data_IF_882808400634
#
_entry.id   IF_882808400634
#
_cell.length_a   1.000
_cell.length_b   1.000
_cell.length_c   1.000
_cell.angle_alpha   90.00
_cell.angle_beta   90.00
_cell.angle_gamma   90.00
#
_symmetry.space_group_name_H-M   'P 1'
#
loop_
_entity.id
_entity.type
_entity.pdbx_description
1 polymer ?
#
# COMPACT_ATOMS: atom_id res chain seq x y z
N UNK A 1 35.39 22.45 -13.61
CA UNK A 1 33.92 22.75 -12.72
C UNK A 1 32.84 21.79 -12.80
N UNK A 2 32.46 21.25 -11.88
CA UNK A 2 31.80 19.83 -11.29
C UNK A 2 30.39 19.96 -12.48
N UNK A 3 29.30 19.06 -13.51
CA UNK A 3 29.03 19.31 -14.02
C UNK A 3 27.20 19.79 -13.28
N UNK A 4 27.19 19.14 -12.16
CA UNK A 4 26.31 19.09 -11.28
C UNK A 4 25.88 20.59 -10.65
N UNK A 5 26.78 21.39 -10.49
CA UNK A 5 27.13 23.19 -10.10
C UNK A 5 27.06 24.11 -11.15
N UNK A 6 27.07 23.29 -12.33
CA UNK A 6 27.62 24.43 -13.24
C UNK A 6 26.37 25.07 -14.18
N UNK A 7 25.32 24.84 -14.52
CA UNK A 7 24.11 25.81 -14.42
C UNK A 7 23.83 26.72 -13.38
N UNK A 8 24.00 26.61 -12.02
CA UNK A 8 23.48 27.31 -10.77
C UNK A 8 25.06 28.22 -10.76
N UNK A 9 26.85 28.06 -11.16
CA UNK A 9 27.66 28.57 -11.72
C UNK A 9 27.23 29.92 -12.18
N UNK A 10 26.66 29.62 -13.13
CA UNK A 10 26.08 30.60 -14.96
C UNK A 10 25.07 31.15 -14.15
N UNK A 11 24.08 30.74 -13.49
CA UNK A 11 22.64 31.53 -13.41
C UNK A 11 22.38 32.22 -11.68
N UNK A 12 23.36 31.96 -10.92
CA UNK A 12 23.49 32.56 -9.89
C UNK A 12 23.80 34.27 -9.70
N UNK A 13 24.74 34.98 -10.71
CA UNK A 13 25.02 35.64 -10.96
C UNK A 13 24.48 36.92 -12.12
N UNK A 14 22.95 36.31 -12.81
CA UNK A 14 22.14 36.66 -13.36
C UNK A 14 21.39 37.66 -13.15
N UNK A 15 20.93 39.16 -13.61
CA UNK A 15 19.71 39.61 -12.62
C UNK A 15 18.45 38.47 -12.60
N UNK A 16 17.43 39.43 -12.16
CA UNK A 16 15.82 38.34 -12.03
C UNK A 16 15.49 38.31 -13.53
N UNK A 17 15.44 39.57 -14.50
CA UNK A 17 14.55 39.31 -15.48
C UNK A 17 15.69 38.82 -16.53
N UNK A 18 16.87 38.31 -16.49
CA UNK A 18 17.72 37.57 -17.46
C UNK A 18 17.93 36.28 -16.75
N UNK A 19 17.90 35.86 -15.19
CA UNK A 19 17.41 34.62 -15.43
C UNK A 19 16.10 33.84 -15.81
N UNK A 20 14.93 34.75 -15.62
CA UNK A 20 13.79 34.25 -15.72
C UNK A 20 14.10 33.68 -17.53
N UNK A 21 14.49 34.43 -18.37
CA UNK A 21 14.79 34.35 -20.11
C UNK A 21 15.35 33.18 -20.01
N UNK A 22 16.48 33.09 -19.13
CA UNK A 22 17.07 31.82 -19.42
C UNK A 22 16.71 30.39 -20.00
N UNK A 23 16.75 29.99 -21.09
CA UNK A 23 16.22 28.61 -21.67
C UNK A 23 16.10 27.56 -20.38
N UNK A 24 17.21 27.28 -20.10
CA UNK A 24 17.55 25.96 -19.06
C UNK A 24 16.34 26.29 -17.94
N UNK A 25 16.09 27.59 -16.57
CA UNK A 25 15.50 28.20 -15.69
C UNK A 25 13.92 27.45 -16.51
N UNK A 26 13.60 28.19 -18.12
CA UNK A 26 12.35 28.07 -18.55
C UNK A 26 11.56 26.52 -18.57
N UNK A 27 12.98 25.76 -18.98
CA UNK A 27 12.98 24.23 -19.20
C UNK A 27 12.36 23.74 -18.52
N UNK A 28 13.05 24.01 -17.19
CA UNK A 28 12.66 23.93 -15.35
C UNK A 28 11.40 24.37 -15.07
N UNK A 29 11.46 25.09 -15.15
CA UNK A 29 10.09 25.72 -15.00
C UNK A 29 8.69 24.82 -15.43
N UNK A 30 8.86 24.86 -16.80
CA UNK A 30 7.82 24.16 -17.76
C UNK A 30 7.20 23.15 -17.41
N UNK A 31 8.43 22.03 -16.89
CA UNK A 31 8.62 20.59 -16.52
C UNK A 31 7.75 20.58 -15.37
N UNK A 32 8.28 21.28 -13.95
CA UNK A 32 7.73 21.50 -12.61
C UNK A 32 6.34 21.66 -12.86
N UNK A 33 5.83 22.43 -13.62
CA UNK A 33 4.35 23.27 -14.37
C UNK A 33 3.44 21.85 -14.68
N UNK A 34 4.00 20.90 -15.78
CA UNK A 34 3.01 19.92 -16.18
C UNK A 34 3.63 18.52 -15.02
N UNK A 35 4.35 18.43 -14.20
CA UNK A 35 4.43 17.48 -13.15
C UNK A 35 3.26 17.64 -12.13
N UNK A 36 3.26 18.82 -11.93
CA UNK A 36 2.07 19.51 -10.57
C UNK A 36 0.68 19.45 -11.58
N UNK A 37 0.56 19.54 -12.63
CA UNK A 37 -0.52 19.48 -13.36
C UNK A 37 -0.81 17.76 -13.66
N UNK A 38 -0.23 17.42 -13.46
CA UNK A 38 0.08 15.89 -14.12
C UNK A 38 -0.60 14.81 -12.42
N UNK A 39 -0.24 15.33 -11.33
CA UNK A 39 -0.04 14.70 -10.80
C UNK A 39 -1.23 15.08 -10.10
N UNK A 40 -1.99 16.40 -10.12
CA UNK A 40 -3.19 16.69 -10.24
C UNK A 40 -4.75 16.38 -10.47
N UNK A 41 -4.23 16.14 -11.59
CA UNK A 41 -4.64 14.77 -12.49
C UNK A 41 -4.93 13.61 -11.98
N UNK A 42 -3.88 13.02 -12.00
CA UNK A 42 -3.99 11.83 -11.33
C UNK A 42 -4.41 11.62 -10.27
N UNK A 43 -4.59 12.38 -8.97
CA UNK A 43 -4.97 12.32 -7.67
C UNK A 43 -6.05 12.51 -8.10
N UNK A 44 -6.68 13.12 -8.59
CA UNK A 44 -8.15 13.34 -8.97
C UNK A 44 -9.30 12.30 -9.56
N UNK A 45 -8.32 11.61 -10.11
CA UNK A 45 -8.53 9.91 -10.92
C UNK A 45 -8.82 9.08 -10.22
N UNK A 46 -7.58 9.09 -8.90
CA UNK A 46 -7.44 8.11 -8.33
C UNK A 46 -8.69 8.40 -7.14
N UNK A 47 -8.73 9.25 -6.61
CA UNK A 47 -9.92 9.67 -5.83
C UNK A 47 -11.10 9.28 -6.05
N UNK A 48 -11.51 9.61 -7.54
CA UNK A 48 -12.72 9.69 -7.87
C UNK A 48 -12.74 7.75 -8.05
N UNK A 49 -12.24 6.68 -8.74
CA UNK A 49 -11.62 5.58 -8.90
C UNK A 49 -12.13 4.75 -7.26
N UNK A 50 -11.15 5.64 -6.15
CA UNK A 50 -11.85 5.29 -4.96
C UNK A 50 -12.84 4.62 -4.29
N UNK A 51 -13.51 5.87 -4.68
CA UNK A 51 -15.38 6.25 -3.85
C UNK A 51 -15.95 4.97 -5.05
N UNK A 52 -15.72 4.93 -6.39
CA UNK A 52 -16.41 3.78 -7.40
C UNK A 52 -16.22 2.34 -6.87
N UNK A 53 -15.05 2.18 -6.66
CA UNK A 53 -14.55 0.87 -5.93
C UNK A 53 -14.95 0.31 -4.51
N UNK A 54 -15.03 1.20 -3.69
CA UNK A 54 -15.96 1.24 -2.34
C UNK A 54 -17.41 0.85 -2.72
N UNK A 55 -18.03 1.48 -3.26
CA UNK A 55 -19.45 1.80 -3.99
C UNK A 55 -19.69 0.01 -4.44
N UNK A 56 -18.84 -0.01 -5.33
CA UNK A 56 -19.02 -1.44 -6.32
C UNK A 56 -18.23 -3.00 -4.97
N UNK A 57 -17.76 -2.64 -3.86
CA UNK A 57 -17.48 -3.40 -3.03
C UNK A 57 -19.16 -4.00 -2.29
N UNK A 58 -19.78 -2.87 -2.15
CA UNK A 58 -20.84 -2.89 -1.10
C UNK A 58 -21.98 -2.69 -2.23
N UNK A 59 -21.86 -2.86 -3.20
CA UNK A 59 -22.65 -3.35 -3.98
C UNK A 59 -22.79 -4.97 -4.32
N UNK A 60 -21.35 -5.51 -4.62
CA UNK A 60 -21.12 -6.83 -5.10
C UNK A 60 -21.54 -7.40 -3.83
N UNK A 61 -21.27 -7.15 -2.60
CA UNK A 61 -21.51 -7.82 -1.34
C UNK A 61 -23.38 -7.89 -1.02
N UNK A 62 -23.97 -6.75 -0.95
CA UNK A 62 -25.35 -6.53 -0.96
C UNK A 62 -25.64 -7.65 -2.09
N UNK A 63 -25.71 -7.85 -3.18
CA UNK A 63 -26.21 -8.80 -4.55
C UNK A 63 -25.51 -10.11 -4.40
N UNK A 64 -24.85 -10.05 -3.48
CA UNK A 64 -23.87 -11.49 -3.73
C UNK A 64 -23.17 -11.63 -5.07
N UNK A 65 -22.53 -11.32 -5.86
CA UNK A 65 -21.86 -11.15 -6.81
C UNK A 65 -20.35 -10.85 -6.76
N UNK A 66 -19.67 -12.19 -7.62
CA UNK A 66 -18.47 -11.37 -7.86
C UNK A 66 -18.67 -10.86 -9.00
N UNK A 67 -18.92 -10.69 -9.91
CA UNK A 67 -18.92 -10.29 -11.13
C UNK A 67 -19.83 -8.97 -11.61
N UNK A 68 -19.83 -7.80 -12.08
CA UNK A 68 -20.82 -6.59 -12.03
C UNK A 68 -20.19 -6.15 -13.30
N UNK A 69 -21.46 -6.59 -14.45
CA UNK A 69 -21.58 -6.15 -15.64
C UNK A 69 -22.23 -4.47 -16.09
N UNK A 70 -21.26 -3.78 -17.00
CA UNK A 70 -21.86 -2.67 -17.26
C UNK A 70 -22.29 -2.76 -19.36
N UNK A 71 -21.99 -2.12 -19.83
CA UNK A 71 -22.60 -2.10 -21.53
C UNK A 71 -21.58 -3.17 -22.37
N UNK A 72 -20.49 -2.68 -22.27
CA UNK A 72 -19.17 -3.30 -22.85
C UNK A 72 -18.27 -3.87 -21.95
N UNK A 73 -18.07 -3.77 -20.89
CA UNK A 73 -17.34 -4.23 -20.00
C UNK A 73 -17.83 -4.97 -18.70
N UNK A 74 -17.01 -6.21 -17.93
CA UNK A 74 -17.71 -6.44 -16.94
C UNK A 74 -16.05 -6.34 -15.76
N UNK A 75 -16.33 -6.15 -14.37
CA UNK A 75 -15.99 -5.94 -13.35
C UNK A 75 -15.87 -6.96 -12.06
N UNK A 76 -14.35 -7.66 -12.34
CA UNK A 76 -14.94 -8.60 -11.03
C UNK A 76 -14.50 -8.05 -9.97
N UNK A 77 -14.71 -8.27 -8.57
CA UNK A 77 -14.56 -8.06 -7.46
C UNK A 77 -14.28 -9.06 -6.69
N UNK A 78 -13.18 -9.49 -6.23
CA UNK A 78 -12.25 -10.53 -5.73
C UNK A 78 -12.49 -10.12 -4.29
N UNK A 79 -12.78 -10.44 -3.29
CA UNK A 79 -12.55 -10.50 -1.78
C UNK A 79 -11.04 -11.56 -1.52
N UNK A 80 -10.22 -11.29 -0.58
CA UNK A 80 -9.34 -11.90 -0.23
C UNK A 80 -9.09 -11.85 0.88
N UNK A 81 -9.15 -12.95 1.91
CA UNK A 81 -9.35 -12.71 3.28
C UNK A 81 -7.70 -13.03 3.86
N UNK A 82 -6.96 -12.39 4.70
CA UNK A 82 -5.86 -12.70 5.02
C UNK A 82 -5.65 -12.45 6.41
N UNK A 83 -5.50 -13.59 7.64
CA UNK A 83 -4.92 -13.05 8.81
C UNK A 83 -3.54 -12.58 9.21
N UNK A 84 -3.52 -11.44 9.56
CA UNK A 84 -1.89 -10.91 10.07
C UNK A 84 -2.32 -10.80 11.65
N UNK A 85 -1.12 -10.55 11.91
CA UNK A 85 -0.69 -10.53 13.74
C UNK A 85 -0.77 -8.95 13.76
N UNK A 86 -0.44 -8.79 14.36
CA UNK A 86 -0.73 -7.38 14.92
C UNK A 86 0.78 -6.76 14.66
N UNK A 87 0.50 -5.33 13.96
CA UNK A 87 1.57 -4.60 13.60
C UNK A 87 2.91 -4.15 14.56
N UNK A 88 3.87 -3.78 14.69
CA UNK A 88 4.78 -2.96 15.21
C UNK A 88 4.28 -1.64 15.76
N UNK A 89 4.54 -1.45 17.76
CA UNK A 89 4.25 -0.21 18.06
C UNK A 89 2.39 -0.27 18.00
N UNK A 90 2.10 -1.12 18.33
CA UNK A 90 0.22 -1.59 18.50
C UNK A 90 0.51 -2.38 20.05
N UNK A 91 -0.22 -1.76 20.87
CA UNK A 91 -0.41 -2.40 22.18
C UNK A 91 -0.79 -3.69 22.03
N UNK A 92 -1.33 -4.59 21.46
CA UNK A 92 -1.79 -6.02 21.00
C UNK A 92 -0.35 -6.68 20.74
N UNK A 93 0.63 -5.83 19.70
CA UNK A 93 1.58 -6.64 19.61
C UNK A 93 2.20 -6.59 21.26
N UNK A 94 2.66 -5.89 21.61
CA UNK A 94 3.40 -5.72 22.66
C UNK A 94 2.97 -7.28 23.47
N UNK A 95 1.53 -7.37 24.09
CA UNK A 95 1.03 -8.45 24.69
C UNK A 95 1.71 -9.47 23.66
N UNK A 96 1.27 -9.66 22.52
CA UNK A 96 1.42 -10.67 21.96
C UNK A 96 3.14 -11.24 21.89
N UNK A 97 4.30 -10.13 21.76
CA UNK A 97 5.71 -10.21 22.63
C UNK A 97 6.06 -10.82 24.08
N UNK A 98 4.91 -10.18 24.42
CA UNK A 98 5.46 -10.67 26.41
C UNK A 98 4.71 -12.06 26.59
N UNK A 99 3.78 -12.27 25.93
CA UNK A 99 3.26 -13.46 25.95
C UNK A 99 4.15 -14.81 25.67
N UNK A 100 4.87 -14.78 24.29
CA UNK A 100 5.89 -15.53 23.39
C UNK A 100 7.20 -15.71 24.22
N UNK A 101 7.69 -14.16 25.00
CA UNK A 101 8.57 -14.76 26.10
C UNK A 101 8.53 -15.35 27.19
N UNK A 102 7.37 -14.95 27.97
CA UNK A 102 7.30 -15.98 28.62
C UNK A 102 7.37 -17.10 28.85
N UNK A 103 7.03 -17.32 27.69
CA UNK A 103 7.07 -19.33 27.40
C UNK A 103 8.31 -19.16 26.48
N UNK A 104 9.59 -18.56 26.73
CA UNK A 104 10.88 -18.51 26.09
C UNK A 104 11.13 -18.95 25.11
N UNK A 105 9.97 -18.71 24.08
CA UNK A 105 10.03 -18.99 23.03
C UNK A 105 10.16 -17.74 22.16
N UNK A 106 10.63 -16.99 22.62
CA UNK A 106 11.41 -15.54 21.52
C UNK A 106 11.93 -15.52 20.69
N UNK A 107 13.55 -16.56 20.94
CA UNK A 107 14.42 -16.70 20.63
C UNK A 107 14.33 -17.86 18.87
N UNK A 108 13.10 -18.56 18.97
CA UNK A 108 12.63 -19.44 17.73
C UNK A 108 12.10 -18.19 16.77
N UNK A 109 11.49 -17.25 16.92
CA UNK A 109 10.71 -16.27 16.00
C UNK A 109 11.28 -15.03 15.47
N UNK A 110 12.78 -14.81 16.11
CA UNK A 110 13.00 -13.46 15.46
C UNK A 110 12.86 -12.31 15.47
N UNK A 111 12.14 -11.69 16.80
CA UNK A 111 10.96 -10.34 15.97
C UNK A 111 10.30 -10.36 15.11
N UNK A 112 9.62 -11.81 16.03
CA UNK A 112 7.91 -12.39 15.43
C UNK A 112 7.75 -11.83 13.61
N UNK A 113 8.97 -12.34 13.23
CA UNK A 113 8.97 -12.79 11.79
C UNK A 113 7.93 -13.01 11.02
N UNK A 114 6.77 -12.53 10.26
CA UNK A 114 5.70 -13.50 10.11
C UNK A 114 5.89 -14.92 9.69
N UNK A 115 7.32 -15.18 8.50
CA UNK A 115 7.53 -16.82 8.31
C UNK A 115 7.88 -17.29 9.50
N UNK A 116 8.72 -16.86 10.16
CA UNK A 116 9.51 -17.76 11.66
C UNK A 116 8.03 -18.42 12.32
N UNK A 117 7.49 -17.26 12.61
CA UNK A 117 6.19 -17.29 13.60
C UNK A 117 4.98 -18.35 12.84
N UNK A 118 4.88 -18.24 11.59
CA UNK A 118 3.60 -19.22 10.52
C UNK A 118 4.66 -20.42 10.77
N UNK A 119 6.20 -20.68 10.41
CA UNK A 119 6.61 -21.91 10.40
C UNK A 119 6.13 -22.63 11.64
N UNK A 120 6.67 -21.95 13.18
CA UNK A 120 6.46 -22.49 14.17
C UNK A 120 5.21 -22.68 14.83
N UNK A 121 4.07 -22.35 14.29
CA UNK A 121 2.58 -22.41 14.56
C UNK A 121 2.61 -24.08 13.45
N UNK A 122 2.67 -23.61 12.47
CA UNK A 122 2.57 -25.08 11.46
C UNK A 122 3.08 -26.48 12.24
N UNK A 123 4.56 -26.21 12.41
CA UNK A 123 5.45 -27.27 12.58
C UNK A 123 4.95 -28.28 14.36
N UNK A 124 3.92 -27.46 14.89
CA UNK A 124 3.51 -28.35 16.20
C UNK A 124 4.78 -28.28 17.25
N UNK A 125 5.69 -27.15 17.20
CA UNK A 125 7.11 -27.06 18.32
C UNK A 125 6.39 -26.72 19.37
N UNK A 126 5.31 -25.43 19.29
CA UNK A 126 4.24 -25.28 20.21
C UNK A 126 3.71 -25.61 20.64
N UNK A 127 3.07 -26.01 22.69
CA UNK A 127 2.20 -25.71 22.89
C UNK A 127 0.72 -25.77 22.25
N UNK A 128 -0.52 -26.67 22.10
CA UNK A 128 -1.71 -26.47 21.56
C UNK A 128 -2.35 -24.71 22.01
N UNK A 129 -1.96 -24.89 23.82
CA UNK A 129 -2.58 -23.79 24.53
C UNK A 129 -1.64 -22.28 24.07
N UNK A 130 -0.32 -22.62 23.91
CA UNK A 130 0.16 -21.26 23.23
C UNK A 130 -0.17 -20.96 21.72
N UNK A 131 -0.61 -22.07 21.50
CA UNK A 131 -0.77 -21.50 19.55
C UNK A 131 -2.13 -20.91 19.47
N UNK A 132 -3.25 -21.59 20.40
CA UNK A 132 -4.54 -20.97 20.37
C UNK A 132 -4.46 -19.45 20.89
N UNK A 133 -3.78 -19.36 22.15
CA UNK A 133 -3.56 -17.58 22.74
C UNK A 133 -2.75 -16.80 21.55
N UNK A 134 -1.80 -17.35 20.72
CA UNK A 134 -1.42 -16.81 20.13
C UNK A 134 -2.69 -16.34 18.80
N UNK A 135 -3.73 -17.22 18.35
CA UNK A 135 -4.26 -17.09 17.24
C UNK A 135 -5.08 -15.92 17.58
N UNK A 136 -5.82 -15.99 18.83
CA UNK A 136 -6.31 -14.32 19.24
C UNK A 136 -5.72 -12.97 18.97
N UNK A 137 -4.74 -13.17 18.57
CA UNK A 137 -4.10 -11.73 18.14
C UNK A 137 -4.37 -11.79 16.54
N UNK A 138 -4.63 -12.84 16.05
CA UNK A 138 -4.81 -12.48 14.17
C UNK A 138 -6.15 -11.89 14.33
N UNK A 139 -6.03 -10.89 13.21
CA UNK A 139 -6.93 -9.86 13.15
C UNK A 139 -7.11 -9.83 11.78
N UNK A 140 -8.57 -10.53 11.40
CA UNK A 140 -9.46 -11.14 9.64
C UNK A 140 -9.24 -9.17 8.64
N UNK A 141 -8.23 -9.41 7.81
CA UNK A 141 -8.49 -8.43 7.18
C UNK A 141 -8.51 -8.83 5.93
N UNK A 142 -9.77 -8.43 4.98
CA UNK A 142 -10.43 -8.26 3.82
C UNK A 142 -9.88 -7.08 2.69
N UNK A 143 -8.99 -8.18 1.82
CA UNK A 143 -8.16 -7.28 0.72
C UNK A 143 -9.49 -7.08 -0.94
N UNK A 144 -9.69 -6.67 -1.07
CA UNK A 144 -10.37 -6.45 -2.44
C UNK A 144 -9.67 -5.94 -3.77
N UNK A 145 -9.62 -7.16 -4.52
CA UNK A 145 -8.85 -7.05 -6.08
C UNK A 145 -10.10 -6.98 -6.98
N UNK A 146 -10.02 -5.56 -7.85
CA UNK A 146 -10.53 -5.34 -8.90
C UNK A 146 -9.81 -5.58 -10.68
N UNK A 147 -10.97 -6.50 -11.28
CA UNK A 147 -10.25 -6.63 -12.15
C UNK A 147 -11.06 -6.52 -13.72
N UNK A 148 -10.72 -5.33 -14.88
CA UNK A 148 -11.88 -5.23 -15.74
C UNK A 148 -11.56 -5.76 -16.86
N UNK A 149 -12.36 -6.21 -17.67
CA UNK A 149 -12.43 -7.45 -18.98
C UNK A 149 -13.30 -6.60 -19.84
N UNK A 150 -13.38 -6.92 -21.07
CA UNK A 150 -14.28 -6.41 -22.36
C UNK A 150 -15.40 -7.86 -22.29
N UNK A 151 -16.54 -7.60 -22.64
CA UNK A 151 -17.53 -8.84 -22.43
C UNK A 151 -17.44 -9.84 -23.85
N UNK A 152 -17.18 -10.81 -23.78
CA UNK A 152 -16.78 -11.46 -25.21
C UNK A 152 -18.87 -11.72 -25.51
N UNK A 153 -18.96 -11.65 -26.72
CA UNK A 153 -19.89 -11.96 -27.17
C UNK A 153 -20.66 -13.37 -26.83
#
# INVERSE_FOLDING_TARGET
LCPNHAHLAFTRDLPSNEFLNEPGVNLVNRYAELMSEKKAFIDKFDSELAKLKEALIVYAQKEKVEVVRGSDNKLRVKATESYKFPRKDTPDRAALDDLIKKEDKWLEVSDLNASALAKALIEGVWSEKLVKKILEYQEMERDYRFSISKLKD
#
